data_IF_841616343053
#
_entry.id   IF_841616343053
#
_cell.length_a   1.000
_cell.length_b   1.000
_cell.length_c   1.000
_cell.angle_alpha   90.00
_cell.angle_beta   90.00
_cell.angle_gamma   90.00
#
_symmetry.space_group_name_H-M   'P 1'
#
loop_
_entity.id
_entity.type
_entity.pdbx_description
1 polymer ?
#
# COMPACT_ATOMS: atom_id res chain seq x y z
N UNK A 1 -26.45 33.73 36.79
CA UNK A 1 -25.58 32.43 36.64
C UNK A 1 -24.69 32.13 35.27
N UNK A 2 -23.54 33.01 34.85
CA UNK A 2 -23.09 32.56 34.11
C UNK A 2 -21.92 32.04 33.97
N UNK A 3 -21.65 30.73 33.40
CA UNK A 3 -20.59 29.66 32.75
C UNK A 3 -20.21 29.64 31.60
N UNK A 4 -19.78 30.67 31.39
CA UNK A 4 -18.79 31.48 30.53
C UNK A 4 -17.85 29.46 30.20
N UNK A 5 -17.97 28.88 29.46
CA UNK A 5 -16.60 27.79 28.73
C UNK A 5 -16.19 28.24 27.31
N UNK A 6 -15.73 28.99 27.15
CA UNK A 6 -14.52 29.83 26.47
C UNK A 6 -13.02 29.39 26.65
N UNK A 7 -12.64 28.18 26.31
CA UNK A 7 -11.52 27.96 26.58
C UNK A 7 -11.64 26.64 25.03
N UNK A 8 -11.95 26.87 23.84
CA UNK A 8 -11.15 26.36 22.52
C UNK A 8 -10.49 27.20 21.65
N UNK A 9 -9.36 27.97 22.27
CA UNK A 9 -8.58 28.87 21.51
C UNK A 9 -7.17 28.12 21.52
N UNK A 10 -6.97 26.87 20.44
CA UNK A 10 -6.15 26.03 20.18
C UNK A 10 -6.34 26.68 18.44
N UNK A 11 -5.64 27.58 18.10
CA UNK A 11 -3.86 27.15 17.79
C UNK A 11 -4.01 26.69 16.53
N UNK A 12 -3.69 27.30 15.22
CA UNK A 12 -3.78 27.45 14.35
C UNK A 12 -4.02 25.81 13.11
N UNK A 13 -5.01 26.27 12.29
CA UNK A 13 -4.90 25.60 11.02
C UNK A 13 -4.00 26.09 10.37
N UNK A 14 -2.88 24.81 10.32
CA UNK A 14 -1.85 24.57 9.35
C UNK A 14 -2.16 23.03 8.46
N UNK A 15 -2.95 22.97 7.67
CA UNK A 15 -3.57 21.67 6.62
C UNK A 15 -2.08 20.65 6.07
N UNK A 16 -2.32 19.74 6.71
CA UNK A 16 -2.18 18.43 6.44
C UNK A 16 -3.15 17.45 7.01
N UNK A 17 -4.47 17.08 6.37
CA UNK A 17 -5.55 16.06 7.12
C UNK A 17 -4.30 14.87 7.90
N UNK A 18 -4.68 14.41 9.28
CA UNK A 18 -3.70 13.77 9.99
C UNK A 18 -3.99 12.15 9.27
N UNK A 19 -3.48 11.27 9.74
CA UNK A 19 -3.81 9.87 9.37
C UNK A 19 -5.14 9.36 10.28
N UNK A 20 -5.72 8.57 10.38
CA UNK A 20 -6.45 8.07 11.26
C UNK A 20 -5.99 6.55 11.20
N UNK A 21 -5.83 6.93 13.12
CA UNK A 21 -5.76 5.18 13.30
C UNK A 21 -6.90 4.81 14.18
N UNK A 22 -7.13 3.92 13.62
CA UNK A 22 -8.13 2.84 14.42
C UNK A 22 -7.50 1.51 14.84
N UNK A 23 -7.61 1.46 16.71
CA UNK A 23 -7.18 0.34 16.95
C UNK A 23 -8.30 -0.96 16.87
N UNK A 24 -7.67 -2.09 16.82
CA UNK A 24 -8.37 -3.48 16.54
C UNK A 24 -9.29 -3.09 17.96
N UNK A 25 -10.79 -3.68 17.89
CA UNK A 25 -11.87 -4.01 19.07
C UNK A 25 -11.15 -4.90 19.59
N UNK A 26 -11.22 -5.01 20.87
CA UNK A 26 -11.26 -6.53 21.61
C UNK A 26 -12.59 -7.27 21.47
N UNK A 27 -13.89 -6.80 21.03
CA UNK A 27 -14.64 -7.58 20.54
C UNK A 27 -15.02 -8.99 19.69
N UNK A 28 -14.21 -10.11 19.95
CA UNK A 28 -13.87 -10.27 19.04
C UNK A 28 -15.24 -11.30 18.33
N UNK A 29 -16.21 -11.75 19.18
CA UNK A 29 -17.75 -12.12 18.71
C UNK A 29 -18.81 -11.34 17.68
N UNK A 30 -18.49 -9.47 17.98
CA UNK A 30 -19.00 -9.19 16.77
C UNK A 30 -18.18 -9.03 15.99
N UNK A 31 -16.40 -8.75 15.83
CA UNK A 31 -15.96 -9.08 14.35
C UNK A 31 -16.17 -10.75 13.64
N UNK A 32 -16.64 -11.61 14.07
CA UNK A 32 -16.88 -12.62 13.84
C UNK A 32 -18.37 -12.99 12.90
N UNK A 33 -19.35 -12.07 14.09
CA UNK A 33 -20.25 -11.85 13.18
C UNK A 33 -20.33 -11.10 11.84
N UNK A 34 -19.46 -9.93 12.24
CA UNK A 34 -20.02 -9.37 10.85
C UNK A 34 -19.17 -9.77 9.61
N UNK A 35 -17.64 -10.32 9.87
CA UNK A 35 -17.12 -11.32 9.01
C UNK A 35 -18.39 -12.18 8.31
N UNK A 36 -19.14 -13.09 9.03
CA UNK A 36 -20.20 -13.97 8.62
C UNK A 36 -21.13 -12.94 8.04
N UNK A 37 -21.62 -12.02 8.04
CA UNK A 37 -22.38 -10.61 7.30
C UNK A 37 -21.88 -10.28 6.01
N UNK A 38 -20.66 -9.84 6.23
CA UNK A 38 -19.99 -9.29 4.88
C UNK A 38 -19.87 -10.23 3.86
N UNK A 39 -21.37 -11.03 3.02
CA UNK A 39 -21.29 -11.76 2.11
C UNK A 39 -21.33 -10.70 0.64
N UNK A 40 -20.84 -10.85 0.10
CA UNK A 40 -21.42 -10.22 -1.58
C UNK A 40 -22.19 -9.82 -2.18
N UNK A 41 -23.25 -9.71 -0.61
CA UNK A 41 -25.04 -9.39 -0.67
C UNK A 41 -25.43 -8.61 -0.15
N UNK A 42 -24.04 -8.61 0.68
CA UNK A 42 -24.38 -7.37 1.88
C UNK A 42 -24.81 -5.92 1.39
N UNK A 43 -25.77 -5.31 2.53
CA UNK A 43 -26.44 -3.93 2.05
C UNK A 43 -26.19 -3.51 3.80
N UNK A 44 -25.71 -2.05 3.46
CA UNK A 44 -26.03 -0.70 4.89
C UNK A 44 -27.60 -0.81 4.97
N UNK A 45 -27.96 -0.75 6.31
CA UNK A 45 -29.18 0.06 6.41
C UNK A 45 -28.97 0.68 7.31
N UNK A 46 -29.28 2.10 7.03
CA UNK A 46 -29.72 2.96 7.69
C UNK A 46 -30.70 3.11 8.65
N UNK A 47 -30.88 4.23 9.83
CA UNK A 47 -31.60 3.95 11.07
C UNK A 47 -33.01 4.51 10.43
N UNK A 48 -33.46 4.28 9.10
CA UNK A 48 -34.79 4.33 9.00
C UNK A 48 -35.48 3.00 8.27
N UNK A 49 -34.36 2.46 8.25
CA UNK A 49 -34.31 0.68 7.20
C UNK A 49 -34.47 0.85 5.84
N UNK A 50 -34.03 1.77 5.28
CA UNK A 50 -33.37 1.72 3.98
C UNK A 50 -32.35 0.95 3.53
N UNK A 51 -32.43 -0.05 2.24
CA UNK A 51 -31.18 -0.94 2.45
C UNK A 51 -30.23 -0.35 1.08
N UNK A 52 -28.53 -0.64 1.03
CA UNK A 52 -28.13 0.36 0.52
C UNK A 52 -27.47 -0.99 0.04
N UNK A 53 -27.13 -1.00 -1.13
CA UNK A 53 -25.77 -2.43 -1.83
C UNK A 53 -24.96 -1.85 -0.93
N UNK A 54 -23.39 -2.54 -1.02
CA UNK A 54 -22.00 -1.75 -0.77
C UNK A 54 -21.54 -2.37 -2.42
N UNK A 55 -21.21 -1.32 -2.77
CA UNK A 55 -19.93 -1.83 -3.78
C UNK A 55 -19.36 -2.34 -3.40
N UNK A 56 -18.78 -2.96 -4.61
CA UNK A 56 -17.45 -4.52 -4.57
C UNK A 56 -16.41 -4.22 -3.75
N UNK A 57 -16.00 -2.71 -4.22
CA UNK A 57 -14.42 -1.65 -3.87
C UNK A 57 -14.64 -1.52 -2.26
N UNK A 58 -15.71 -1.05 -1.79
CA UNK A 58 -15.78 -1.09 -0.53
C UNK A 58 -16.03 -2.60 0.13
N UNK A 59 -16.55 -3.47 -0.18
CA UNK A 59 -16.82 -4.52 0.36
C UNK A 59 -15.50 -5.17 0.43
N UNK A 60 -14.49 -5.37 -0.51
CA UNK A 60 -13.53 -5.21 -0.06
C UNK A 60 -12.84 -4.83 0.89
N UNK A 61 -12.43 -3.64 1.17
CA UNK A 61 -11.68 -3.10 2.05
C UNK A 61 -12.54 -3.21 3.22
N UNK A 62 -13.71 -3.63 3.25
CA UNK A 62 -14.64 -4.18 4.62
C UNK A 62 -14.01 -5.13 5.61
N UNK A 63 -13.93 -5.97 4.41
CA UNK A 63 -13.03 -7.50 4.39
C UNK A 63 -11.97 -7.27 5.14
N UNK A 64 -10.98 -6.63 4.49
CA UNK A 64 -9.12 -6.46 4.75
C UNK A 64 -9.65 -5.86 6.11
N UNK A 65 -10.25 -5.00 6.73
CA UNK A 65 -9.98 -4.22 7.54
C UNK A 65 -10.58 -5.52 8.82
N UNK A 66 -11.95 -6.07 8.52
CA UNK A 66 -11.86 -7.14 10.10
C UNK A 66 -11.08 -8.54 9.67
N UNK A 67 -10.36 -8.53 8.97
CA UNK A 67 -9.53 -9.53 8.43
C UNK A 67 -7.87 -9.16 10.02
N UNK A 68 -8.43 -7.46 9.31
CA UNK A 68 -7.00 -6.80 10.15
C UNK A 68 -7.05 -7.06 11.82
N UNK A 69 -8.03 -6.70 11.99
CA UNK A 69 -8.96 -6.29 13.35
C UNK A 69 -8.83 -7.90 13.92
N UNK A 70 -9.45 -8.62 13.61
CA UNK A 70 -9.13 -10.12 14.02
C UNK A 70 -7.97 -10.87 14.63
N UNK A 71 -7.04 -10.36 13.74
CA UNK A 71 -5.87 -10.51 13.81
C UNK A 71 -4.91 -9.40 14.85
N UNK A 72 -5.64 -8.39 15.51
CA UNK A 72 -5.41 -7.83 16.62
C UNK A 72 -4.44 -6.06 15.97
N UNK A 73 -3.92 -6.39 14.38
CA UNK A 73 -3.61 -5.44 13.86
C UNK A 73 -4.26 -3.93 13.76
N UNK A 74 -3.69 -2.73 14.15
CA UNK A 74 -4.40 -1.57 13.60
C UNK A 74 -4.39 -1.01 12.33
N UNK A 75 -4.91 -0.28 12.39
CA UNK A 75 -5.62 0.35 10.57
C UNK A 75 -5.88 2.19 10.30
N UNK A 76 -4.89 2.17 9.34
CA UNK A 76 -4.17 3.40 9.45
C UNK A 76 -4.58 3.67 8.06
N UNK A 77 -5.93 4.98 7.96
CA UNK A 77 -6.21 5.77 6.97
C UNK A 77 -5.93 6.70 6.43
N UNK A 78 -4.88 7.03 5.96
CA UNK A 78 -4.14 8.36 5.10
C UNK A 78 -4.59 9.23 3.76
N UNK A 79 -5.19 10.25 3.89
CA UNK A 79 -4.96 10.75 3.17
C UNK A 79 -3.94 10.72 1.53
N UNK A 80 -4.33 10.50 0.82
CA UNK A 80 -3.18 10.71 -0.80
C UNK A 80 -3.16 12.13 -0.41
N UNK A 81 -3.77 13.35 -0.26
CA UNK A 81 -3.28 14.57 -0.21
C UNK A 81 -1.85 14.56 1.00
N UNK A 82 -1.79 13.48 2.04
CA UNK A 82 -0.76 13.93 3.02
C UNK A 82 0.66 13.94 2.54
N UNK A 83 1.17 15.03 3.15
CA UNK A 83 2.59 15.56 2.59
C UNK A 83 3.66 14.62 3.78
N UNK A 84 4.12 14.15 3.15
CA UNK A 84 5.57 13.35 3.69
C UNK A 84 6.98 14.62 3.25
N UNK A 85 7.79 13.94 4.44
CA UNK A 85 9.41 14.57 4.77
C UNK A 85 10.09 13.35 3.70
N UNK A 86 11.10 13.99 2.95
CA UNK A 86 11.78 12.77 2.44
C UNK A 86 11.92 12.02 3.37
N UNK A 87 12.23 11.37 4.39
CA UNK A 87 12.33 10.83 5.65
C UNK A 87 11.24 10.03 5.29
N UNK A 88 10.18 10.48 5.40
CA UNK A 88 9.08 9.01 5.35
C UNK A 88 8.26 8.19 3.84
N UNK A 89 8.84 9.46 2.45
CA UNK A 89 8.51 8.99 1.62
C UNK A 89 9.76 8.22 1.03
N UNK A 90 10.93 8.20 1.84
CA UNK A 90 11.74 7.08 1.17
C UNK A 90 11.73 6.18 1.68
N UNK A 91 11.44 5.92 3.22
CA UNK A 91 10.46 4.51 4.19
C UNK A 91 9.55 4.27 3.13
N UNK A 92 8.83 4.75 3.00
CA UNK A 92 7.38 4.78 1.93
C UNK A 92 8.12 3.99 0.95
N UNK A 93 8.75 4.37 -0.30
CA UNK A 93 9.31 3.31 -1.13
C UNK A 93 10.47 2.43 -1.27
N UNK A 94 10.52 2.25 0.23
CA UNK A 94 11.54 1.18 0.33
C UNK A 94 12.89 1.39 0.04
N UNK A 95 13.25 2.68 -0.21
CA UNK A 95 14.30 3.20 -0.38
C UNK A 95 15.64 4.13 0.33
N UNK A 96 16.65 4.05 0.19
CA UNK A 96 17.57 4.79 0.86
C UNK A 96 17.63 6.63 0.80
N UNK A 97 17.31 7.45 1.69
CA UNK A 97 16.70 9.25 1.54
C UNK A 97 18.06 9.57 0.87
N UNK A 98 19.11 9.22 0.10
CA UNK A 98 19.97 9.65 -0.81
C UNK A 98 19.48 9.19 -2.61
N UNK A 99 19.01 8.25 -2.42
CA UNK A 99 18.21 7.58 -3.51
C UNK A 99 16.52 8.15 -4.00
N UNK A 100 15.86 8.41 -2.76
CA UNK A 100 14.68 9.35 -3.13
C UNK A 100 14.96 11.17 -3.27
N UNK A 101 16.52 11.37 -3.00
CA UNK A 101 16.72 12.57 -3.60
C UNK A 101 16.90 12.92 -4.86
N UNK A 102 17.82 12.18 -5.70
CA UNK A 102 17.81 12.13 -6.95
C UNK A 102 16.70 11.52 -7.92
N UNK A 103 15.55 10.96 -7.00
CA UNK A 103 14.48 10.82 -7.84
C UNK A 103 13.48 12.05 -8.29
N UNK A 104 13.87 12.95 -6.62
CA UNK A 104 13.15 14.23 -6.73
C UNK A 104 13.97 15.32 -8.09
N UNK A 105 15.52 15.64 -7.53
CA UNK A 105 15.79 16.16 -8.22
C UNK A 105 16.34 16.07 -10.12
N UNK A 106 15.51 14.55 -10.41
CA UNK A 106 16.00 13.78 -11.69
C UNK A 106 14.07 14.43 -11.96
N UNK A 107 13.37 14.75 -11.04
CA UNK A 107 11.60 15.12 -11.49
C UNK A 107 10.91 13.96 -11.73
N UNK A 108 11.32 12.62 -11.53
CA UNK A 108 10.85 11.63 -11.29
C UNK A 108 9.24 11.39 -10.59
N UNK A 109 9.47 12.42 -9.59
CA UNK A 109 8.20 12.34 -8.43
C UNK A 109 8.24 13.60 -8.11
N UNK A 110 7.09 14.32 -8.48
CA UNK A 110 6.36 15.66 -7.82
C UNK A 110 7.07 15.81 -6.39
N UNK A 111 7.03 17.14 -5.82
CA UNK A 111 7.74 17.61 -4.60
C UNK A 111 7.07 19.54 -4.27
N UNK A 112 6.66 19.15 -3.43
CA UNK A 112 6.79 20.75 -2.92
C UNK A 112 7.84 21.47 -2.16
N UNK A 113 8.39 22.78 -1.99
CA UNK A 113 9.27 23.24 -1.10
C UNK A 113 8.99 24.82 -0.60
N UNK A 114 7.80 24.35 0.10
CA UNK A 114 6.85 25.90 0.66
C UNK A 114 8.24 26.53 1.78
N UNK A 115 9.02 25.76 2.08
CA UNK A 115 10.10 26.73 2.53
C UNK A 115 11.28 25.79 2.50
N UNK A 116 12.62 25.76 3.73
CA UNK A 116 13.69 24.82 3.85
C UNK A 116 13.38 23.43 3.30
N UNK A 117 12.23 22.84 3.44
CA UNK A 117 12.38 21.44 3.60
C UNK A 117 11.58 21.04 2.49
N UNK A 118 11.83 19.65 1.58
CA UNK A 118 10.95 18.99 0.97
C UNK A 118 9.47 18.16 1.14
N UNK A 119 8.95 18.46 0.68
CA UNK A 119 7.40 17.76 1.34
C UNK A 119 7.08 17.02 -0.05
N UNK A 120 6.42 15.26 -0.05
CA UNK A 120 6.16 14.64 -0.90
C UNK A 120 4.90 14.19 -0.70
N UNK A 121 3.45 14.47 -1.52
CA UNK A 121 2.31 14.01 -1.27
C UNK A 121 2.09 12.59 -1.90
N UNK A 122 1.74 11.91 -0.96
CA UNK A 122 1.58 10.52 -0.80
C UNK A 122 0.92 9.72 -2.30
N UNK A 123 0.18 10.78 -2.89
CA UNK A 123 -0.76 10.50 -4.32
C UNK A 123 1.06 10.15 -5.14
N UNK A 124 1.63 11.43 -5.13
CA UNK A 124 3.06 11.19 -6.29
C UNK A 124 3.90 10.05 -5.67
N UNK A 125 3.95 9.48 -4.95
CA UNK A 125 5.12 7.63 -4.50
C UNK A 125 4.30 7.03 -4.87
N UNK A 126 3.18 6.72 -4.93
CA UNK A 126 1.89 5.81 -5.08
C UNK A 126 1.86 5.73 -6.55
N UNK A 127 1.82 6.88 -7.44
CA UNK A 127 1.80 7.22 -8.78
C UNK A 127 2.90 6.25 -9.38
N UNK A 128 4.29 7.00 -8.55
CA UNK A 128 5.54 6.39 -8.95
C UNK A 128 5.77 4.84 -8.88
N UNK A 129 5.76 4.52 -6.99
CA UNK A 129 5.16 3.22 -7.26
C UNK A 129 5.26 2.06 -8.28
N UNK A 130 3.63 2.62 -8.16
CA UNK A 130 2.65 1.67 -9.44
C UNK A 130 3.29 1.46 -10.91
N UNK A 131 3.62 2.69 -11.41
CA UNK A 131 4.53 3.03 -12.66
C UNK A 131 5.90 2.09 -12.97
N UNK A 132 6.65 1.79 -11.34
CA UNK A 132 7.97 1.15 -11.22
C UNK A 132 7.50 -0.49 -11.24
N UNK A 133 6.69 -0.57 -10.81
CA UNK A 133 5.92 -2.11 -11.10
C UNK A 133 5.37 -2.51 -12.32
N UNK A 134 4.49 -1.67 -12.92
CA UNK A 134 4.54 -2.04 -14.38
C UNK A 134 5.39 -1.95 -15.18
N UNK A 135 6.60 -1.58 -14.93
CA UNK A 135 8.12 -1.40 -15.75
C UNK A 135 8.39 -2.95 -15.66
N UNK A 136 8.62 -2.90 -14.21
CA UNK A 136 8.87 -3.92 -14.04
C UNK A 136 8.39 -5.48 -14.18
N UNK A 137 7.17 -5.68 -14.42
CA UNK A 137 6.48 -6.41 -15.24
C UNK A 137 6.77 -7.06 -16.16
N UNK A 138 6.59 -5.77 -16.94
CA UNK A 138 6.97 -5.70 -18.47
C UNK A 138 8.38 -6.35 -18.64
N UNK A 139 9.77 -6.00 -17.69
CA UNK A 139 10.94 -6.22 -17.95
C UNK A 139 11.18 -7.54 -17.80
N UNK A 140 10.43 -8.24 -17.11
CA UNK A 140 10.76 -9.35 -16.14
C UNK A 140 9.79 -10.82 -17.72
N UNK A 141 8.74 -10.15 -18.09
CA UNK A 141 7.98 -10.77 -19.17
C UNK A 141 8.59 -10.93 -20.49
N UNK A 142 9.93 -9.56 -20.32
CA UNK A 142 10.78 -9.73 -21.78
C UNK A 142 11.65 -10.95 -21.19
N UNK A 143 12.36 -10.82 -20.00
CA UNK A 143 13.21 -11.76 -20.22
C UNK A 143 12.44 -13.28 -20.30
N UNK A 144 11.65 -13.31 -19.53
CA UNK A 144 11.07 -14.79 -19.32
C UNK A 144 10.41 -15.23 -21.26
N UNK A 145 10.14 -14.28 -21.96
CA UNK A 145 10.17 -14.37 -23.58
C UNK A 145 11.73 -14.93 -24.42
N UNK A 146 12.56 -14.10 -23.96
CA UNK A 146 13.33 -14.36 -24.79
C UNK A 146 14.20 -15.85 -24.19
N UNK A 147 13.97 -15.85 -22.62
CA UNK A 147 14.75 -17.36 -21.90
C UNK A 147 13.45 -18.43 -23.20
N UNK A 148 12.80 -18.81 -23.48
CA UNK A 148 12.04 -19.34 -23.93
C UNK A 148 11.91 -19.18 -25.66
N UNK A 149 12.39 -18.62 -25.99
CA UNK A 149 13.09 -18.05 -27.66
C UNK A 149 14.14 -19.08 -27.22
N UNK A 150 15.19 -18.76 -26.46
CA UNK A 150 16.08 -18.82 -26.30
C UNK A 150 16.47 -21.18 -25.86
N UNK A 151 15.43 -21.03 -25.74
CA UNK A 151 15.08 -22.86 -25.60
C UNK A 151 15.54 -23.15 -23.88
N UNK A 152 15.55 -22.58 -23.01
CA UNK A 152 16.09 -22.69 -21.51
C UNK A 152 14.64 -22.77 -20.74
N UNK A 153 13.84 -22.88 -21.18
CA UNK A 153 12.29 -23.36 -20.48
C UNK A 153 12.48 -25.11 -20.72
N UNK A 154 13.44 -25.53 -21.76
CA UNK A 154 12.74 -27.21 -22.30
C UNK A 154 13.74 -27.65 -22.12
N UNK A 155 15.09 -27.16 -21.19
CA UNK A 155 15.80 -28.17 -20.95
C UNK A 155 15.32 -29.67 -20.34
N UNK A 156 15.62 -30.88 -20.96
CA UNK A 156 15.40 -32.08 -20.61
C UNK A 156 16.10 -32.14 -18.69
N UNK A 157 15.82 -32.62 -17.52
CA UNK A 157 16.53 -32.72 -16.51
C UNK A 157 17.60 -33.25 -16.52
N UNK A 158 17.64 -34.42 -17.24
CA UNK A 158 18.75 -35.80 -17.54
C UNK A 158 20.10 -34.84 -18.75
N UNK A 159 19.84 -33.25 -19.16
CA UNK A 159 21.23 -33.04 -20.33
C UNK A 159 22.07 -32.26 -19.40
N UNK A 160 21.20 -31.58 -18.07
CA UNK A 160 21.79 -31.37 -16.70
C UNK A 160 22.79 -32.21 -16.30
N UNK A 161 22.35 -33.61 -15.82
CA UNK A 161 23.18 -34.34 -15.30
C UNK A 161 24.29 -35.14 -16.04
N UNK A 162 24.10 -35.48 -17.78
CA UNK A 162 24.83 -35.59 -18.34
C UNK A 162 25.65 -34.02 -18.33
N UNK A 163 25.83 -33.35 -18.74
CA UNK A 163 26.29 -31.54 -18.61
C UNK A 163 27.44 -31.48 -17.22
N UNK A 164 26.74 -31.83 -16.06
CA UNK A 164 27.21 -32.15 -15.10
C UNK A 164 28.74 -33.21 -14.37
N UNK A 165 28.15 -34.58 -14.77
CA UNK A 165 29.01 -35.62 -14.85
C UNK A 165 30.11 -35.45 -15.80
N UNK A 166 29.99 -35.31 -17.18
CA UNK A 166 31.18 -34.86 -17.79
C UNK A 166 32.03 -33.77 -17.28
N UNK A 167 31.56 -32.99 -16.81
CA UNK A 167 32.93 -32.06 -15.96
C UNK A 167 33.55 -32.52 -14.55
N UNK A 168 32.83 -33.44 -14.15
CA UNK A 168 33.36 -34.21 -12.83
C UNK A 168 34.20 -35.26 -13.67
N UNK A 169 33.92 -35.99 -14.06
CA UNK A 169 35.37 -36.77 -15.43
C UNK A 169 36.35 -36.69 -15.49
N UNK A 170 36.37 -35.55 -15.84
CA UNK A 170 38.08 -34.71 -15.61
C UNK A 170 39.42 -34.40 -14.62
N UNK A 171 39.03 -35.55 -13.54
CA UNK A 171 40.03 -35.29 -12.91
C UNK A 171 40.76 -36.99 -12.78
#
# INVERSE_FOLDING_TARGET
MAVESQTVKRARQRGAQASLTIMPTQDGQTLDAVDRTLSPQAKLVDAEGHTTPIPPEIHDILREVVEAMQAGRAIVLTPMTTRLTTGEAASYLGVSRPTLVKLLEEGKIGYDRPNRHRYVLLRDLEEYSRKQHEIAADALDSMIREADEAGLYNIEPKIFDEALAEVRGEE
#
